data_IF_647453400350
#
_entry.id   IF_647453400350
#
_cell.length_a   1.000
_cell.length_b   1.000
_cell.length_c   1.000
_cell.angle_alpha   90.00
_cell.angle_beta   90.00
_cell.angle_gamma   90.00
#
_symmetry.space_group_name_H-M   'P 1'
#
loop_
_entity.id
_entity.type
_entity.pdbx_description
1 polymer ?
#
# COMPACT_ATOMS: atom_id res chain seq x y z
N UNK A 1 -52.68 40.78 12.11
CA UNK A 1 -51.98 40.40 11.10
C UNK A 1 -50.71 38.76 11.47
N UNK A 2 -51.69 37.98 12.15
CA UNK A 2 -51.09 36.82 11.00
C UNK A 2 -49.64 36.09 11.04
N UNK A 3 -49.27 35.59 11.86
CA UNK A 3 -48.78 33.98 11.93
C UNK A 3 -48.36 33.37 10.37
N UNK A 4 -47.48 32.38 10.42
CA UNK A 4 -46.61 31.47 11.63
C UNK A 4 -44.79 31.46 10.94
N UNK A 5 -44.57 30.54 11.62
CA UNK A 5 -44.38 29.28 12.58
C UNK A 5 -44.20 27.77 11.68
N UNK A 6 -43.20 27.57 11.33
CA UNK A 6 -42.58 26.52 10.96
C UNK A 6 -42.51 25.22 11.56
N UNK A 7 -43.06 24.64 12.29
CA UNK A 7 -43.06 23.11 13.13
C UNK A 7 -43.20 22.07 11.75
N UNK A 8 -42.18 21.27 11.35
CA UNK A 8 -42.07 20.06 10.61
C UNK A 8 -42.52 19.38 11.37
N UNK A 9 -43.56 18.19 11.67
CA UNK A 9 -44.14 17.11 12.10
C UNK A 9 -43.03 15.85 11.28
N UNK A 10 -42.90 14.74 12.67
CA UNK A 10 -42.51 13.63 11.78
C UNK A 10 -44.12 12.81 11.68
N UNK A 11 -44.22 12.55 10.54
CA UNK A 11 -44.98 11.68 10.37
C UNK A 11 -45.07 9.71 9.94
N UNK A 12 -44.80 8.93 11.01
CA UNK A 12 -44.78 7.10 10.34
C UNK A 12 -45.11 6.45 9.56
N UNK A 13 -44.68 5.81 8.57
CA UNK A 13 -45.18 5.06 7.41
C UNK A 13 -45.61 4.03 8.24
N UNK A 14 -47.08 3.41 8.59
CA UNK A 14 -47.59 2.01 8.95
C UNK A 14 -47.05 0.78 7.74
N UNK A 15 -47.03 -0.22 8.50
CA UNK A 15 -46.90 -1.56 7.35
C UNK A 15 -48.58 -1.61 6.65
N UNK A 16 -48.70 -1.75 5.65
CA UNK A 16 -50.13 -2.73 5.36
C UNK A 16 -49.21 -4.19 4.51
N UNK A 17 -50.06 -5.28 5.15
CA UNK A 17 -49.56 -6.63 4.64
C UNK A 17 -51.36 -6.78 3.95
N UNK A 18 -50.60 -7.47 2.49
CA UNK A 18 -51.57 -8.16 1.72
C UNK A 18 -51.02 -9.03 0.97
N UNK A 19 -51.39 -10.68 0.83
CA UNK A 19 -50.85 -12.14 0.49
C UNK A 19 -51.50 -12.31 -0.45
N UNK A 20 -50.62 -13.11 -1.14
CA UNK A 20 -51.27 -14.35 -1.57
C UNK A 20 -49.88 -15.11 -2.11
N UNK A 21 -49.89 -16.40 -1.68
CA UNK A 21 -49.02 -17.68 -2.11
C UNK A 21 -49.20 -18.26 -3.38
N UNK A 22 -48.51 -18.52 -4.06
CA UNK A 22 -48.10 -19.59 -5.24
C UNK A 22 -46.82 -20.28 -4.93
N UNK A 23 -47.02 -21.87 -4.42
CA UNK A 23 -46.31 -22.51 -4.24
C UNK A 23 -45.67 -23.49 -5.64
N UNK A 24 -44.43 -23.78 -5.87
CA UNK A 24 -43.98 -24.64 -6.61
C UNK A 24 -43.90 -24.40 -8.11
N UNK A 25 -42.70 -24.89 -8.42
CA UNK A 25 -41.67 -24.47 -9.98
C UNK A 25 -40.69 -24.61 -9.40
N UNK A 26 -39.83 -25.88 -10.17
CA UNK A 26 -38.12 -26.27 -9.92
C UNK A 26 -37.33 -25.22 -10.50
N UNK A 27 -36.01 -25.28 -10.06
CA UNK A 27 -34.92 -25.07 -10.84
C UNK A 27 -34.26 -25.03 -11.65
N UNK A 28 -34.25 -23.81 -12.70
CA UNK A 28 -33.02 -24.10 -13.73
C UNK A 28 -31.75 -23.33 -13.60
N UNK A 29 -30.86 -23.44 -14.12
CA UNK A 29 -29.49 -22.69 -13.79
C UNK A 29 -29.77 -21.25 -14.85
N UNK A 30 -29.40 -20.54 -14.30
CA UNK A 30 -29.06 -19.12 -15.17
C UNK A 30 -27.91 -18.58 -16.19
N UNK A 31 -27.92 -19.33 -17.71
CA UNK A 31 -26.78 -19.52 -18.20
C UNK A 31 -26.68 -17.96 -18.46
N UNK A 32 -25.12 -17.46 -18.48
CA UNK A 32 -24.59 -16.73 -19.25
C UNK A 32 -24.43 -16.34 -20.04
N UNK A 33 -24.93 -15.62 -20.76
CA UNK A 33 -24.66 -15.52 -22.32
C UNK A 33 -23.17 -14.51 -22.38
N UNK A 34 -22.40 -15.40 -23.70
CA UNK A 34 -20.89 -14.77 -23.63
C UNK A 34 -21.65 -14.32 -24.74
N UNK A 35 -21.31 -12.46 -24.67
CA UNK A 35 -21.01 -11.71 -26.33
C UNK A 35 -19.75 -11.80 -26.67
N UNK A 36 -19.40 -13.07 -28.05
CA UNK A 36 -18.63 -12.85 -29.08
C UNK A 36 -19.08 -12.10 -30.11
N UNK A 37 -17.93 -11.10 -30.11
CA UNK A 37 -17.92 -9.87 -31.48
C UNK A 37 -17.76 -10.80 -32.66
N UNK A 38 -18.98 -10.72 -33.23
CA UNK A 38 -18.76 -11.70 -34.97
C UNK A 38 -18.42 -10.73 -35.27
N UNK A 39 -16.68 -10.48 -35.92
CA UNK A 39 -16.46 -10.01 -37.29
C UNK A 39 -15.70 -11.32 -38.38
N UNK A 40 -15.93 -12.46 -38.90
CA UNK A 40 -15.97 -12.64 -39.99
C UNK A 40 -16.03 -12.10 -41.17
N UNK A 41 -14.82 -11.79 -41.61
CA UNK A 41 -14.53 -11.52 -43.25
C UNK A 41 -14.18 -12.55 -43.94
N UNK A 42 -14.83 -13.16 -45.05
CA UNK A 42 -15.00 -13.85 -45.69
C UNK A 42 -13.05 -13.57 -46.66
N UNK A 43 -12.70 -14.94 -46.80
CA UNK A 43 -11.51 -14.60 -48.36
C UNK A 43 -11.95 -15.96 -49.21
N UNK A 44 -11.62 -15.35 -49.82
CA UNK A 44 -11.76 -16.15 -51.77
C UNK A 44 -12.62 -15.61 -52.65
N UNK A 45 -12.36 -14.51 -53.35
CA UNK A 45 -12.01 -14.76 -54.67
C UNK A 45 -11.40 -14.16 -55.41
N UNK A 46 -10.40 -14.39 -56.83
CA UNK A 46 -9.71 -14.08 -58.08
C UNK A 46 -8.30 -13.51 -57.41
N UNK A 47 -7.38 -14.76 -58.58
CA UNK A 47 -6.36 -14.41 -59.20
C UNK A 47 -5.92 -13.76 -60.30
N UNK A 48 -4.73 -13.51 -60.46
CA UNK A 48 -3.86 -12.82 -61.56
C UNK A 48 -3.80 -11.55 -61.94
N UNK A 49 -2.80 -10.46 -62.13
CA UNK A 49 -2.22 -10.29 -62.72
C UNK A 49 -0.92 -9.69 -62.63
N UNK A 50 0.20 -9.86 -63.18
CA UNK A 50 2.27 -8.91 -63.23
C UNK A 50 1.85 -7.89 -63.83
N UNK A 51 2.31 -6.63 -62.91
CA UNK A 51 3.64 -6.08 -63.51
C UNK A 51 4.02 -4.95 -62.41
N UNK A 52 5.36 -4.25 -62.77
CA UNK A 52 6.19 -3.00 -61.88
C UNK A 52 5.64 -1.79 -62.09
N UNK A 53 5.79 -1.26 -61.15
CA UNK A 53 6.59 0.21 -61.01
C UNK A 53 6.16 1.62 -60.19
N UNK A 54 7.42 1.25 -59.41
CA UNK A 54 8.28 2.67 -58.80
C UNK A 54 7.37 3.57 -57.65
N UNK A 55 8.15 4.64 -56.78
CA UNK A 55 7.19 5.48 -56.25
C UNK A 55 7.30 6.88 -56.40
N UNK A 56 6.16 7.41 -55.60
CA UNK A 56 5.65 8.71 -56.31
C UNK A 56 4.98 9.21 -54.22
N UNK A 57 6.25 10.20 -54.30
CA UNK A 57 6.08 11.15 -53.01
C UNK A 57 5.03 12.57 -53.30
N UNK A 58 5.32 13.06 -51.98
CA UNK A 58 4.40 14.69 -51.52
C UNK A 58 3.10 14.23 -51.53
N UNK A 59 2.07 14.78 -50.14
CA UNK A 59 2.74 16.11 -49.16
C UNK A 59 1.84 16.31 -47.94
N UNK A 60 2.73 16.58 -47.42
CA UNK A 60 2.80 17.08 -45.88
C UNK A 60 1.45 17.77 -45.54
N UNK A 61 0.76 17.68 -44.95
CA UNK A 61 0.36 18.78 -44.11
C UNK A 61 -0.05 18.51 -42.82
N UNK A 62 1.03 19.81 -42.34
CA UNK A 62 0.99 20.40 -40.84
C UNK A 62 -0.65 20.36 -39.98
N UNK A 63 -1.04 19.35 -39.36
CA UNK A 63 -2.14 19.65 -38.72
C UNK A 63 -1.65 19.59 -36.78
N UNK A 64 -1.62 21.02 -36.42
CA UNK A 64 -1.64 21.22 -35.23
C UNK A 64 -1.85 20.07 -33.94
N UNK A 65 -0.61 20.22 -33.26
CA UNK A 65 -0.43 19.52 -31.87
C UNK A 65 -2.04 19.33 -30.91
N UNK A 66 -2.21 18.05 -31.07
CA UNK A 66 -3.02 17.65 -29.47
C UNK A 66 -2.12 17.52 -28.60
N UNK A 67 -2.55 17.75 -27.23
CA UNK A 67 -1.62 16.96 -26.33
C UNK A 67 -1.85 15.28 -26.28
N UNK A 68 -0.63 14.62 -25.93
CA UNK A 68 -0.50 13.69 -26.01
C UNK A 68 -1.08 12.60 -24.84
N UNK A 69 -2.45 12.91 -24.92
CA UNK A 69 -2.91 12.15 -23.55
C UNK A 69 -2.12 10.82 -23.33
N UNK A 70 -1.55 10.76 -22.08
CA UNK A 70 -0.62 9.25 -21.39
C UNK A 70 -1.44 8.27 -21.76
N UNK A 71 -0.97 7.72 -22.26
CA UNK A 71 -2.10 5.98 -22.76
C UNK A 71 -0.78 5.68 -21.12
N UNK A 72 -1.60 5.22 -20.02
CA UNK A 72 -0.87 4.08 -19.53
C UNK A 72 -1.27 2.98 -19.76
N UNK A 73 0.18 2.59 -20.24
CA UNK A 73 -0.02 1.04 -20.49
C UNK A 73 -0.10 -0.02 -19.63
N UNK A 74 -1.39 -0.25 -19.21
CA UNK A 74 -1.02 -1.48 -18.30
C UNK A 74 -0.38 -2.53 -19.27
N UNK A 75 0.14 -2.96 -18.56
CA UNK A 75 0.77 -4.69 -18.44
C UNK A 75 -0.17 -5.39 -17.78
N UNK A 76 -0.50 -6.47 -18.12
CA UNK A 76 -0.91 -7.83 -17.72
C UNK A 76 -0.24 -8.55 -17.45
N UNK A 77 0.15 -9.33 -15.99
CA UNK A 77 0.60 -10.67 -16.06
C UNK A 77 -0.34 -11.65 -15.34
N UNK A 78 -0.17 -13.03 -15.92
CA UNK A 78 -0.59 -13.80 -15.20
C UNK A 78 -0.22 -14.58 -14.44
N UNK A 79 -0.25 -14.98 -13.22
CA UNK A 79 0.78 -15.83 -12.28
C UNK A 79 -0.67 -16.88 -11.00
N UNK A 80 0.09 -18.36 -11.64
CA UNK A 80 -0.47 -19.14 -11.33
C UNK A 80 -0.30 -19.41 -9.64
N UNK A 81 -1.48 -18.60 -8.87
CA UNK A 81 -1.03 -18.93 -7.12
C UNK A 81 -2.00 -20.01 -7.01
N UNK A 82 -1.60 -21.28 -6.12
CA UNK A 82 -2.32 -22.00 -5.64
C UNK A 82 -2.23 -21.94 -4.28
N UNK A 83 -2.85 -20.45 -3.74
CA UNK A 83 -3.35 -20.34 -2.54
C UNK A 83 -4.76 -20.62 -1.94
N UNK A 84 -4.69 -21.79 -1.05
CA UNK A 84 -5.79 -22.48 -0.40
C UNK A 84 -6.23 -21.02 0.82
N UNK A 85 -7.45 -20.68 0.71
CA UNK A 85 -8.20 -19.71 1.54
C UNK A 85 -9.59 -20.31 1.84
N UNK A 86 -9.52 -21.75 2.37
CA UNK A 86 -10.75 -22.80 2.69
C UNK A 86 -10.63 -21.82 4.35
N UNK A 87 -9.76 -21.48 5.06
CA UNK A 87 -10.17 -20.85 6.20
C UNK A 87 -10.47 -19.54 6.72
N UNK A 88 -10.52 -18.67 5.48
CA UNK A 88 -11.09 -16.88 5.40
C UNK A 88 -12.30 -16.94 5.56
N UNK A 89 -12.73 -16.45 6.57
CA UNK A 89 -14.35 -16.23 6.61
C UNK A 89 -14.19 -14.88 5.77
N UNK A 90 -14.58 -14.96 4.80
CA UNK A 90 -14.93 -14.03 3.54
C UNK A 90 -16.31 -13.43 3.57
N UNK A 91 -16.60 -12.37 3.17
CA UNK A 91 -17.71 -11.64 2.67
C UNK A 91 -18.71 -12.39 2.09
N UNK A 92 -19.94 -12.51 2.13
CA UNK A 92 -20.45 -13.53 0.96
C UNK A 92 -20.48 -13.42 -0.57
N UNK A 93 -20.37 -12.23 -0.87
CA UNK A 93 -19.63 -11.61 -1.97
C UNK A 93 -18.52 -12.03 -2.55
N UNK A 94 -17.65 -12.34 -1.74
CA UNK A 94 -16.32 -12.78 -2.19
C UNK A 94 -16.16 -14.27 -1.50
N UNK A 95 -17.01 -14.73 -0.82
CA UNK A 95 -16.95 -16.23 -0.22
C UNK A 95 -17.33 -17.08 -1.40
N UNK A 96 -18.35 -16.31 -2.71
CA UNK A 96 -19.00 -17.64 -3.71
C UNK A 96 -17.71 -17.67 -4.35
N UNK A 97 -16.77 -16.67 -4.88
CA UNK A 97 -15.52 -16.55 -5.41
C UNK A 97 -14.82 -17.42 -4.90
N UNK A 98 -14.37 -17.49 -3.48
CA UNK A 98 -13.23 -18.60 -2.76
C UNK A 98 -13.47 -20.09 -2.25
N UNK A 99 -15.00 -19.86 -2.36
CA UNK A 99 -15.62 -21.26 -1.98
C UNK A 99 -15.76 -21.65 -3.21
N UNK A 100 -14.52 -22.42 -3.85
CA UNK A 100 -14.22 -23.37 -5.07
C UNK A 100 -12.69 -23.37 -5.24
N UNK A 101 -12.54 -24.07 -6.13
CA UNK A 101 -11.22 -23.94 -7.44
C UNK A 101 -11.39 -22.31 -7.90
N UNK A 102 -11.10 -21.38 -6.79
CA UNK A 102 -10.66 -19.97 -7.76
C UNK A 102 -10.08 -19.92 -9.15
N UNK A 103 -10.36 -19.68 -9.79
CA UNK A 103 -9.69 -19.73 -10.90
C UNK A 103 -8.39 -19.49 -10.95
N UNK A 104 -6.67 -20.42 -10.89
CA UNK A 104 -5.46 -19.90 -10.37
C UNK A 104 -4.81 -18.96 -10.98
N UNK A 105 -5.46 -17.79 -10.83
CA UNK A 105 -5.49 -16.93 -12.00
C UNK A 105 -5.40 -15.50 -11.42
N UNK A 106 -4.11 -14.98 -10.62
CA UNK A 106 -4.37 -13.85 -10.31
C UNK A 106 -3.74 -12.55 -11.83
N UNK A 107 -4.77 -12.25 -11.72
CA UNK A 107 -4.01 -11.05 -12.50
C UNK A 107 -3.50 -9.89 -12.03
N UNK A 108 -2.38 -9.76 -12.21
CA UNK A 108 -1.16 -8.74 -12.17
C UNK A 108 -1.47 -7.91 -12.88
N UNK A 109 -1.96 -6.53 -12.66
CA UNK A 109 -1.66 -5.46 -13.41
C UNK A 109 -0.13 -5.06 -12.99
N UNK A 110 0.87 -5.11 -13.56
CA UNK A 110 2.20 -3.99 -13.59
C UNK A 110 1.35 -2.29 -13.32
N UNK A 111 1.52 -1.42 -12.79
CA UNK A 111 1.07 -0.24 -12.22
C UNK A 111 2.81 0.67 -12.07
N UNK A 112 2.58 1.30 -12.95
CA UNK A 112 3.72 2.86 -12.97
C UNK A 112 4.08 3.03 -11.73
N UNK A 113 3.40 3.00 -10.88
CA UNK A 113 3.51 3.60 -9.39
C UNK A 113 4.79 2.60 -8.46
N UNK A 114 4.46 0.94 -8.90
CA UNK A 114 5.01 0.16 -7.83
C UNK A 114 6.27 0.37 -8.75
N UNK A 115 6.80 0.06 -10.11
CA UNK A 115 7.86 0.30 -10.96
C UNK A 115 8.54 1.43 -10.47
N UNK A 116 8.15 2.77 -10.50
CA UNK A 116 8.53 4.01 -10.09
C UNK A 116 9.47 3.67 -8.39
N UNK A 117 8.61 3.06 -7.69
CA UNK A 117 9.45 2.40 -6.43
C UNK A 117 10.15 1.50 -6.27
N UNK A 118 10.57 0.40 -7.42
CA UNK A 118 11.29 -0.40 -7.33
C UNK A 118 12.53 0.11 -7.65
N UNK A 119 12.50 0.91 -8.90
CA UNK A 119 13.52 0.96 -9.54
C UNK A 119 14.15 2.88 -8.70
N UNK A 120 13.43 3.24 -7.39
CA UNK A 120 14.18 4.10 -6.22
C UNK A 120 14.46 3.78 -4.82
N UNK A 121 14.01 2.42 -4.67
CA UNK A 121 14.55 0.76 -3.77
C UNK A 121 15.96 0.74 -4.30
N UNK A 122 16.09 0.11 -5.90
CA UNK A 122 17.65 -0.50 -6.19
C UNK A 122 18.75 0.24 -6.19
N UNK A 123 18.17 1.70 -6.95
CA UNK A 123 18.95 3.08 -7.17
C UNK A 123 19.65 3.48 -5.16
N UNK A 124 18.78 2.82 -4.56
CA UNK A 124 19.33 3.71 -3.12
C UNK A 124 20.22 2.76 -2.58
N UNK A 125 19.94 0.93 -2.81
CA UNK A 125 20.95 -0.04 -2.58
C UNK A 125 21.99 0.55 -2.95
N UNK A 126 21.76 0.52 -4.59
CA UNK A 126 23.37 0.83 -5.51
C UNK A 126 24.19 1.92 -4.73
N UNK A 127 23.34 3.18 -4.52
CA UNK A 127 23.77 3.96 -3.52
C UNK A 127 24.57 3.53 -2.39
N UNK A 128 23.71 3.52 -1.38
CA UNK A 128 24.27 2.95 0.02
C UNK A 128 25.64 1.52 -0.37
N UNK A 129 25.42 0.81 -1.30
CA UNK A 129 26.63 -0.26 -1.52
C UNK A 129 27.79 0.58 -2.07
N UNK A 130 27.37 1.44 -2.60
CA UNK A 130 28.76 2.43 -2.99
C UNK A 130 29.31 3.51 -2.38
N UNK A 131 28.89 3.70 -1.06
CA UNK A 131 28.93 4.39 -0.02
C UNK A 131 28.59 5.57 0.61
N UNK A 132 27.73 6.16 -0.16
CA UNK A 132 26.78 7.46 -0.34
C UNK A 132 27.84 8.65 -0.74
N UNK A 133 28.77 8.29 -2.21
CA UNK A 133 29.91 9.69 -2.54
C UNK A 133 28.93 10.59 -2.49
N UNK A 134 29.91 11.92 -1.67
CA UNK A 134 29.45 13.37 -2.04
C UNK A 134 28.03 14.21 -1.62
N UNK A 135 27.39 12.79 -1.17
CA UNK A 135 26.12 12.77 -0.34
C UNK A 135 26.11 12.84 1.30
N UNK A 136 24.96 13.48 1.85
CA UNK A 136 24.67 13.13 3.21
C UNK A 136 23.60 12.03 3.08
N UNK A 137 23.70 10.91 3.95
CA UNK A 137 23.23 9.93 3.98
C UNK A 137 21.88 10.40 5.30
N UNK A 138 20.48 10.31 4.42
CA UNK A 138 19.68 10.41 5.28
C UNK A 138 18.44 9.51 5.30
N UNK A 139 18.34 8.96 6.09
CA UNK A 139 17.99 8.02 6.95
C UNK A 139 16.66 8.02 7.35
N UNK A 140 15.61 7.32 6.40
CA UNK A 140 14.45 7.07 7.30
C UNK A 140 14.16 5.89 8.11
N UNK A 141 13.98 6.08 9.03
CA UNK A 141 13.94 4.77 10.04
C UNK A 141 12.29 4.75 10.98
N UNK A 142 11.85 3.77 10.80
CA UNK A 142 10.27 3.82 11.36
C UNK A 142 10.91 2.94 13.29
N UNK A 143 10.07 2.55 13.84
CA UNK A 143 9.86 2.23 15.30
C UNK A 143 10.23 1.30 15.20
N UNK A 144 11.02 0.26 17.02
CA UNK A 144 11.79 -1.09 16.94
C UNK A 144 10.90 -2.06 16.95
N UNK A 145 9.48 -1.90 16.86
CA UNK A 145 8.54 -3.37 16.24
C UNK A 145 8.25 -3.13 15.22
N UNK A 146 8.77 -3.87 13.94
CA UNK A 146 8.55 -3.91 12.12
C UNK A 146 7.00 -4.13 12.35
N UNK A 147 5.81 -4.08 12.53
CA UNK A 147 4.88 -4.47 11.96
C UNK A 147 5.07 -4.05 10.13
N UNK A 148 3.74 -4.38 10.43
CA UNK A 148 3.52 -3.91 8.32
C UNK A 148 3.53 -2.78 8.23
N UNK A 149 2.71 -1.72 9.36
CA UNK A 149 2.15 -0.60 9.21
C UNK A 149 3.77 0.32 9.11
N UNK A 150 4.60 -0.04 10.51
CA UNK A 150 5.92 0.67 10.30
C UNK A 150 6.87 0.37 9.24
N UNK A 151 7.01 -0.81 8.53
CA UNK A 151 7.75 -1.06 7.29
C UNK A 151 7.40 -0.48 5.93
N UNK A 152 6.18 -0.56 5.86
CA UNK A 152 5.16 0.67 4.48
C UNK A 152 5.20 1.74 5.08
N UNK A 153 5.75 2.40 5.93
CA UNK A 153 5.38 3.89 6.31
C UNK A 153 7.13 4.34 6.00
N UNK A 154 8.16 3.32 6.24
CA UNK A 154 9.29 3.66 6.46
C UNK A 154 9.69 3.64 4.81
N UNK A 155 9.07 2.86 4.11
CA UNK A 155 8.91 2.72 2.47
C UNK A 155 8.54 3.29 1.83
N UNK A 156 7.52 4.21 2.13
CA UNK A 156 6.84 5.19 1.44
C UNK A 156 7.20 6.40 1.89
N UNK A 157 7.55 6.78 3.09
CA UNK A 157 8.08 8.33 3.73
C UNK A 157 8.90 8.71 3.00
N UNK A 158 10.51 7.39 2.87
CA UNK A 158 11.66 8.16 1.86
C UNK A 158 10.93 8.42 0.56
N UNK A 159 10.28 7.36 0.00
CA UNK A 159 10.15 7.33 -1.20
C UNK A 159 9.80 8.93 -1.55
N UNK A 160 8.71 9.74 -0.85
CA UNK A 160 7.83 10.42 -0.65
C UNK A 160 9.05 11.94 -0.55
N UNK A 161 9.50 11.66 0.68
CA UNK A 161 11.00 13.08 0.31
C UNK A 161 11.72 12.79 -0.82
N UNK A 162 11.67 11.72 -1.34
CA UNK A 162 12.96 11.68 -2.72
C UNK A 162 12.02 12.22 -3.55
N UNK A 163 10.99 11.85 -3.63
CA UNK A 163 10.10 12.95 -4.78
C UNK A 163 9.76 14.02 -4.59
N UNK A 164 9.91 14.47 -3.41
CA UNK A 164 9.19 16.08 -2.61
C UNK A 164 10.64 16.92 -3.26
N UNK A 165 11.94 16.49 -2.35
CA UNK A 165 12.90 16.79 -2.02
C UNK A 165 13.84 16.61 -2.62
N UNK A 166 14.27 17.08 -4.18
CA UNK A 166 15.40 16.46 -4.87
C UNK A 166 16.17 17.56 -4.78
N UNK A 167 17.23 17.17 -3.67
CA UNK A 167 17.90 17.95 -3.12
C UNK A 167 19.40 16.96 -3.69
N UNK A 168 20.10 17.30 -4.46
CA UNK A 168 21.32 17.03 -5.06
C UNK A 168 21.91 16.32 -3.70
N UNK A 169 21.94 16.96 -2.62
CA UNK A 169 22.59 17.02 -1.65
C UNK A 169 22.43 15.78 -0.49
N UNK A 170 21.29 15.26 -0.64
CA UNK A 170 20.86 13.80 0.28
C UNK A 170 20.74 12.46 -0.50
N UNK A 171 21.08 11.45 -0.04
CA UNK A 171 20.50 10.00 -0.34
C UNK A 171 19.48 9.26 0.49
N UNK A 172 18.43 10.24 0.48
CA UNK A 172 17.14 9.17 0.95
C UNK A 172 17.14 7.91 1.18
N UNK A 173 17.05 7.42 2.03
CA UNK A 173 17.00 5.69 2.08
C UNK A 173 16.61 5.59 3.09
N UNK A 174 15.11 4.18 2.89
CA UNK A 174 14.58 3.50 3.93
C UNK A 174 15.36 2.50 4.62
N UNK A 175 15.73 2.28 5.79
CA UNK A 175 16.57 1.46 6.52
C UNK A 175 15.22 0.47 7.37
N UNK A 176 14.78 -0.40 7.30
CA UNK A 176 13.73 -0.97 7.77
C UNK A 176 14.32 -1.33 9.12
N UNK A 177 13.88 -1.30 10.46
CA UNK A 177 14.28 -1.60 12.16
C UNK A 177 14.23 -2.86 12.16
N UNK A 178 14.45 -3.84 11.66
CA UNK A 178 14.49 -5.53 11.50
C UNK A 178 16.11 -5.82 11.24
N UNK A 179 16.38 -6.84 11.47
CA UNK A 179 17.28 -7.77 10.67
C UNK A 179 16.33 -8.42 9.04
N UNK A 180 17.74 -8.76 8.45
CA UNK A 180 17.22 -8.94 6.86
C UNK A 180 16.85 -10.47 7.33
N UNK A 181 17.13 -11.60 8.17
CA UNK A 181 17.10 -12.83 8.46
C UNK A 181 15.50 -12.91 9.46
N UNK A 182 15.05 -12.19 10.15
CA UNK A 182 14.01 -12.20 10.89
C UNK A 182 12.84 -11.66 9.78
N UNK A 183 12.69 -11.37 8.77
CA UNK A 183 11.90 -10.97 7.39
C UNK A 183 11.28 -12.26 7.12
N UNK A 184 12.08 -13.30 7.51
CA UNK A 184 11.24 -14.39 7.26
C UNK A 184 10.44 -14.96 8.48
N UNK A 185 10.22 -14.59 9.19
CA UNK A 185 9.45 -14.68 10.27
C UNK A 185 8.00 -14.02 9.56
N UNK A 186 8.08 -13.12 9.12
CA UNK A 186 6.73 -12.01 8.94
C UNK A 186 6.62 -12.62 7.64
N UNK A 187 5.94 -13.31 7.46
CA UNK A 187 5.07 -13.95 6.47
C UNK A 187 4.11 -13.33 5.77
N UNK A 188 3.23 -12.38 6.62
CA UNK A 188 2.45 -11.29 6.21
C UNK A 188 3.25 -10.09 5.54
N UNK A 189 4.18 -9.92 6.04
CA UNK A 189 5.03 -8.67 5.02
C UNK A 189 5.54 -8.89 4.30
N UNK A 190 6.17 -10.23 3.42
CA UNK A 190 6.64 -11.10 2.60
C UNK A 190 5.48 -11.18 1.96
N UNK A 191 4.61 -11.42 2.24
CA UNK A 191 3.48 -11.95 1.04
C UNK A 191 2.90 -10.27 0.72
N UNK A 192 2.80 -9.29 1.50
CA UNK A 192 2.20 -8.35 0.97
C UNK A 192 3.13 -7.30 -0.12
N UNK A 193 4.32 -7.42 0.28
CA UNK A 193 5.50 -7.13 -0.67
C UNK A 193 5.37 -7.98 -1.76
N UNK A 194 5.28 -9.42 -1.60
CA UNK A 194 5.17 -9.93 -3.26
C UNK A 194 3.86 -9.73 -4.06
N UNK A 195 3.06 -9.63 -3.16
CA UNK A 195 1.54 -9.21 -3.59
C UNK A 195 1.43 -7.74 -4.41
N UNK A 196 2.45 -6.90 -4.28
CA UNK A 196 3.14 -5.36 -4.78
C UNK A 196 3.86 -5.95 -5.80
N UNK A 197 4.30 -6.46 -5.82
CA UNK A 197 6.19 -6.72 -6.76
C UNK A 197 7.16 -5.40 -6.45
N UNK A 198 6.92 -5.79 -5.09
CA UNK A 198 8.28 -4.94 -4.49
C UNK A 198 9.17 -6.00 -4.70
N UNK A 199 10.31 -5.38 -4.94
CA UNK A 199 11.79 -6.07 -4.89
C UNK A 199 12.44 -6.44 -3.24
N UNK A 200 12.10 -7.18 -2.31
CA UNK A 200 12.83 -7.46 -1.47
C UNK A 200 13.99 -7.83 -1.22
N UNK A 201 14.91 -7.66 -2.21
CA UNK A 201 16.15 -7.77 -2.26
C UNK A 201 16.65 -6.37 -1.99
N UNK A 202 15.90 -5.93 -3.05
CA UNK A 202 16.20 -4.03 -2.88
C UNK A 202 15.87 -2.87 -1.76
N UNK A 203 15.27 -3.88 -0.43
CA UNK A 203 15.14 -3.15 0.33
C UNK A 203 16.81 -2.88 1.43
N UNK A 204 16.90 -2.10 2.34
CA UNK A 204 17.79 -2.16 3.17
C UNK A 204 17.71 -2.38 4.84
N UNK A 205 18.10 -2.99 5.44
CA UNK A 205 17.58 -3.79 6.79
C UNK A 205 18.66 -2.89 7.50
N UNK A 206 18.13 -2.83 8.91
CA UNK A 206 19.17 -2.17 9.99
C UNK A 206 20.76 -3.14 10.44
N UNK A 207 21.01 -3.90 9.88
CA UNK A 207 22.18 -5.63 9.95
C UNK A 207 22.66 -4.99 8.74
N UNK A 208 22.41 -4.02 7.71
CA UNK A 208 23.02 -4.09 6.65
C UNK A 208 24.00 -2.84 6.59
N UNK A 209 23.94 -1.90 7.26
CA UNK A 209 24.41 -0.39 6.73
C UNK A 209 24.41 0.06 8.49
N UNK A 210 26.08 0.67 8.60
CA UNK A 210 26.75 0.82 9.67
C UNK A 210 26.31 2.52 9.78
N UNK A 211 25.20 3.03 10.43
CA UNK A 211 24.65 4.55 10.43
C UNK A 211 25.89 5.15 11.77
N UNK A 212 26.20 4.45 12.53
CA UNK A 212 27.08 5.04 13.57
C UNK A 212 28.92 5.70 12.47
N UNK A 213 28.90 4.53 11.64
CA UNK A 213 29.60 5.33 10.54
C UNK A 213 29.34 6.77 10.06
N UNK A 214 28.77 6.71 9.55
CA UNK A 214 27.90 8.20 8.84
C UNK A 214 27.90 8.75 10.22
N UNK A 215 27.74 8.90 10.63
CA UNK A 215 27.29 9.64 12.30
C UNK A 215 28.64 10.75 12.64
N UNK A 216 29.99 9.25 12.90
CA UNK A 216 30.96 10.12 13.14
C UNK A 216 31.96 11.22 12.14
N UNK A 217 31.26 10.73 10.82
CA UNK A 217 31.66 11.59 9.95
C UNK A 217 30.53 12.89 9.91
N UNK A 218 29.36 12.66 10.73
CA UNK A 218 28.68 14.28 10.63
C UNK A 218 27.76 14.17 9.61
N UNK A 219 27.68 13.13 8.66
CA UNK A 219 26.90 12.90 7.45
C UNK A 219 25.67 12.25 7.09
N UNK A 220 25.65 11.93 8.31
CA UNK A 220 24.07 11.34 8.72
C UNK A 220 22.86 12.31 8.98
N UNK A 221 21.90 12.29 8.50
CA UNK A 221 20.43 12.92 8.88
C UNK A 221 19.55 11.81 9.40
N UNK A 222 18.94 11.90 10.51
CA UNK A 222 17.74 10.74 10.58
C UNK A 222 16.36 11.24 10.67
N UNK A 223 15.22 10.58 10.09
CA UNK A 223 13.61 10.70 10.10
C UNK A 223 13.50 9.62 10.73
N UNK A 224 12.50 10.04 12.32
CA UNK A 224 11.69 8.77 12.86
C UNK A 224 10.64 8.70 12.60
N UNK A 225 9.84 7.75 12.46
CA UNK A 225 8.52 7.61 12.00
C UNK A 225 7.91 6.46 13.44
N UNK A 226 6.77 7.47 13.75
CA UNK A 226 6.34 6.18 14.95
C UNK A 226 6.64 6.47 15.79
N UNK A 227 7.37 6.93 16.44
CA UNK A 227 8.35 6.82 17.47
C UNK A 227 8.88 8.52 17.57
N UNK A 228 8.88 9.28 18.75
CA UNK A 228 9.79 10.49 19.33
C UNK A 228 11.20 10.12 19.51
N UNK A 229 11.35 8.72 19.82
CA UNK A 229 12.88 8.21 20.38
C UNK A 229 13.32 7.37 19.90
N UNK A 230 14.81 6.97 19.60
CA UNK A 230 15.77 6.23 19.27
C UNK A 230 15.52 4.52 20.44
N UNK A 231 15.75 3.73 20.38
CA UNK A 231 15.46 2.57 20.91
C UNK A 231 17.17 2.64 21.93
N UNK A 232 17.02 2.45 22.60
CA UNK A 232 18.41 2.86 23.95
C UNK A 232 19.78 2.80 22.77
N UNK A 233 19.93 1.69 22.34
CA UNK A 233 21.08 0.94 21.65
C UNK A 233 21.32 1.58 20.63
N UNK A 234 20.63 2.56 19.89
CA UNK A 234 20.84 3.60 18.83
C UNK A 234 20.78 5.18 19.16
N UNK A 235 20.42 5.24 20.68
CA UNK A 235 20.16 6.63 20.63
C UNK A 235 21.40 7.32 21.14
N UNK A 236 22.42 6.14 22.00
CA UNK A 236 23.27 6.76 22.60
C UNK A 236 24.32 7.08 21.12
N UNK A 237 24.43 6.61 20.43
CA UNK A 237 25.43 6.47 19.15
C UNK A 237 24.56 8.20 17.87
N UNK A 238 23.27 7.83 17.70
CA UNK A 238 22.58 8.72 16.65
C UNK A 238 21.83 9.59 16.93
N UNK A 239 21.64 10.17 18.17
CA UNK A 239 20.34 10.92 18.93
C UNK A 239 21.04 12.48 18.29
N UNK A 240 22.57 12.60 18.20
CA UNK A 240 22.44 14.41 17.28
C UNK A 240 21.59 14.30 15.81
N UNK A 241 21.97 12.91 15.03
CA UNK A 241 21.28 12.92 13.57
C UNK A 241 20.06 13.04 13.37
N UNK A 242 19.34 12.89 14.24
CA UNK A 242 17.93 12.99 14.51
C UNK A 242 17.63 14.57 14.05
N UNK A 243 16.98 14.69 12.55
CA UNK A 243 16.66 16.15 11.78
C UNK A 243 15.02 16.43 12.17
N UNK A 244 14.41 15.25 11.77
CA UNK A 244 12.92 15.36 11.75
C UNK A 244 12.59 14.13 12.37
N UNK A 245 11.24 14.22 13.36
CA UNK A 245 10.29 13.33 14.00
C UNK A 245 8.77 13.11 12.98
N UNK A 246 8.55 12.28 12.75
CA UNK A 246 6.89 12.24 11.50
C UNK A 246 6.06 11.25 12.55
N UNK A 247 4.65 11.49 12.60
CA UNK A 247 3.51 10.39 13.21
C UNK A 247 4.47 10.55 14.92
N UNK A 248 4.78 11.03 15.67
CA UNK A 248 4.73 10.88 16.86
C UNK A 248 3.74 11.43 18.03
N UNK A 249 3.53 10.32 18.78
CA UNK A 249 1.98 10.95 20.34
C UNK A 249 3.11 12.14 20.58
N UNK A 250 1.70 12.66 21.21
CA UNK A 250 1.49 14.64 22.01
C UNK A 250 2.34 14.43 23.23
N UNK A 251 2.27 13.13 23.97
CA UNK A 251 2.84 12.68 25.43
C UNK A 251 4.48 12.06 25.38
N UNK A 252 4.69 12.09 23.97
CA UNK A 252 5.80 11.56 24.02
C UNK A 252 7.43 12.55 24.01
N UNK A 253 8.51 12.27 24.75
CA UNK A 253 9.33 12.96 25.13
C UNK A 253 10.17 13.23 23.99
N UNK A 254 10.49 14.59 23.23
CA UNK A 254 11.19 14.78 21.71
C UNK A 254 12.63 15.24 21.84
N UNK A 255 13.35 15.34 21.18
CA UNK A 255 14.77 15.92 21.32
C UNK A 255 14.41 17.27 20.64
N UNK A 256 15.20 18.57 21.67
CA UNK A 256 14.61 19.50 22.19
C UNK A 256 15.47 20.58 20.34
N UNK A 257 16.55 19.74 19.57
CA UNK A 257 16.66 20.19 18.28
C UNK A 257 16.27 19.57 17.31
N UNK A 258 15.33 19.56 17.22
CA UNK A 258 14.72 18.40 16.38
C UNK A 258 13.37 19.97 15.71
N UNK A 259 13.64 20.46 14.88
CA UNK A 259 12.85 21.47 14.25
C UNK A 259 11.32 21.27 13.59
N UNK A 260 11.66 19.38 12.98
CA UNK A 260 10.67 19.44 12.09
C UNK A 260 9.72 18.18 12.62
N UNK A 261 8.40 18.95 12.88
CA UNK A 261 8.26 17.45 14.24
C UNK A 261 6.48 17.76 13.17
N UNK A 262 5.78 16.46 13.40
CA UNK A 262 4.64 15.94 12.48
C UNK A 262 4.05 15.03 13.57
N UNK A 263 3.45 16.06 14.64
CA UNK A 263 2.63 15.43 15.99
C UNK A 263 1.16 15.01 15.57
N UNK A 264 0.99 13.64 15.13
CA UNK A 264 -0.80 13.58 15.22
C UNK A 264 -1.43 12.63 16.01
N UNK A 265 -2.37 13.08 17.12
CA UNK A 265 -3.06 11.69 17.59
C UNK A 265 -3.93 11.05 17.26
N UNK A 266 -3.86 9.33 16.98
CA UNK A 266 -5.11 8.61 16.82
C UNK A 266 -4.51 8.03 15.57
N UNK A 267 -4.02 8.83 14.20
CA UNK A 267 -4.05 8.32 13.13
C UNK A 267 -2.57 7.61 12.30
N UNK A 268 -3.54 6.58 11.83
CA UNK A 268 -2.13 5.74 11.04
C UNK A 268 -1.02 6.58 10.45
N UNK A 269 0.08 6.28 10.77
CA UNK A 269 1.19 6.63 10.20
C UNK A 269 0.99 6.92 8.39
N UNK A 270 0.39 5.59 7.66
CA UNK A 270 0.17 5.26 5.99
C UNK A 270 -0.96 6.38 5.85
N UNK A 271 -2.22 6.21 7.07
CA UNK A 271 -3.15 7.48 6.54
C UNK A 271 -2.53 9.39 6.09
N UNK A 272 -1.59 9.04 7.01
CA UNK A 272 -0.72 10.96 6.87
C UNK A 272 0.32 10.82 5.17
N UNK A 273 0.61 9.88 5.18
CA UNK A 273 1.89 9.59 3.86
C UNK A 273 0.78 9.44 3.10
N UNK A 274 -0.12 9.07 3.03
CA UNK A 274 -1.37 8.82 1.85
C UNK A 274 -1.85 10.16 1.58
N UNK A 275 -2.21 10.93 2.86
CA UNK A 275 -2.89 12.19 2.62
C UNK A 275 -2.10 13.39 1.75
N UNK A 276 -0.41 12.98 1.74
CA UNK A 276 0.85 13.87 1.43
C UNK A 276 0.83 13.49 -0.12
N UNK A 277 0.75 12.55 -0.27
CA UNK A 277 0.56 11.85 -1.56
C UNK A 277 -0.69 12.18 -2.59
N UNK A 278 -1.56 12.34 -2.38
CA UNK A 278 -2.93 12.54 -2.50
C UNK A 278 -2.99 14.26 -2.98
N UNK A 279 -2.04 14.77 -1.87
CA UNK A 279 -1.74 16.22 -2.12
C UNK A 279 -0.63 16.74 -3.76
N UNK A 280 0.17 15.84 -3.57
CA UNK A 280 1.80 16.25 -4.08
C UNK A 280 1.12 15.57 -5.93
N UNK A 281 1.14 14.08 -5.64
CA UNK A 281 0.99 13.02 -7.03
C UNK A 281 -0.27 11.97 -6.75
N UNK A 282 -1.40 12.14 -6.80
CA UNK A 282 -2.90 11.63 -6.38
C UNK A 282 -2.52 10.43 -7.74
N UNK A 283 -1.89 10.87 -8.89
CA UNK A 283 -1.97 9.77 -9.85
C UNK A 283 -1.54 7.71 -9.30
N UNK A 284 -0.21 8.53 -8.45
CA UNK A 284 0.87 7.49 -7.92
C UNK A 284 -0.51 6.54 -7.07
N UNK A 285 -1.43 6.76 -6.34
CA UNK A 285 -2.40 6.16 -5.81
C UNK A 285 -3.46 5.27 -6.63
N UNK A 286 -3.58 5.48 -7.45
CA UNK A 286 -3.89 4.50 -8.95
C UNK A 286 -3.56 3.68 -8.37
N UNK A 287 -2.10 3.19 -8.53
CA UNK A 287 -1.59 2.40 -8.64
C UNK A 287 -1.82 1.44 -7.67
N UNK A 288 -2.07 0.40 -8.21
CA UNK A 288 -3.36 -0.79 -7.37
C UNK A 288 -2.25 -1.20 -6.16
N UNK A 289 -0.73 -1.71 -6.57
CA UNK A 289 0.21 -2.14 -5.34
C UNK A 289 0.68 -0.89 -4.35
N UNK A 290 0.89 0.12 -4.62
CA UNK A 290 1.04 0.98 -3.84
C UNK A 290 -0.37 1.12 -2.89
N UNK A 291 -1.24 1.33 -3.77
CA UNK A 291 -2.60 1.40 -2.94
C UNK A 291 -2.80 0.69 -1.52
N UNK A 292 -2.42 -0.56 -1.77
CA UNK A 292 -2.49 -1.89 -1.39
C UNK A 292 -1.46 -2.05 -0.20
N UNK A 293 -0.38 -1.05 -0.62
CA UNK A 293 0.62 -1.28 0.88
C UNK A 293 0.37 -0.57 1.60
N UNK A 294 -0.44 0.85 1.41
CA UNK A 294 -0.23 2.26 2.39
C UNK A 294 -1.60 1.73 2.82
N UNK A 295 -2.87 1.25 2.33
CA UNK A 295 -3.81 0.27 3.06
C UNK A 295 -4.02 -0.60 3.58
N UNK A 296 -3.21 -1.42 3.46
CA UNK A 296 -2.68 -2.65 4.77
C UNK A 296 -1.57 -2.18 6.02
N UNK A 297 -1.45 -1.06 5.95
CA UNK A 297 -0.77 -0.24 7.21
C UNK A 297 -2.43 0.38 7.70
N UNK A 298 -2.58 1.13 7.62
CA UNK A 298 -3.93 2.05 7.69
C UNK A 298 -4.95 0.63 8.48
N UNK A 299 -5.35 -0.08 7.54
CA UNK A 299 -6.63 -1.20 8.08
C UNK A 299 -6.03 -2.13 9.56
N UNK A 300 -4.54 -2.44 9.38
CA UNK A 300 -3.69 -3.27 10.47
C UNK A 300 -3.69 -2.29 11.77
N UNK A 301 -3.39 -0.59 11.79
CA UNK A 301 -3.60 0.04 12.59
C UNK A 301 -4.61 0.67 13.29
N UNK A 302 -5.39 0.84 12.35
CA UNK A 302 -7.12 0.47 12.77
C UNK A 302 -7.85 -0.55 13.29
N UNK A 303 -7.90 -1.21 13.08
CA UNK A 303 -8.10 -2.40 13.85
C UNK A 303 -9.38 -2.75 12.48
N UNK A 304 -8.93 -2.49 11.07
CA UNK A 304 -10.15 -2.44 10.07
C UNK A 304 -11.28 -1.26 10.00
N UNK A 305 -10.54 0.10 10.56
CA UNK A 305 -11.68 1.17 10.91
C UNK A 305 -12.40 1.02 11.86
N UNK A 306 -12.15 0.24 12.60
CA UNK A 306 -13.04 0.11 13.82
C UNK A 306 -12.55 0.35 15.63
N UNK A 307 -11.16 0.54 15.16
CA UNK A 307 -10.16 0.80 16.42
C UNK A 307 -11.03 2.36 17.19
N UNK A 308 -11.12 2.33 18.62
CA UNK A 308 -11.44 3.68 18.83
C UNK A 308 -10.27 4.68 18.41
N UNK A 309 -9.43 4.72 18.04
CA UNK A 309 -8.25 5.28 17.80
C UNK A 309 -8.28 5.57 16.22
N UNK A 310 -8.82 4.85 15.68
CA UNK A 310 -9.33 5.45 14.17
C UNK A 310 -9.84 6.77 14.06
N UNK A 311 -9.30 7.71 13.34
CA UNK A 311 -9.82 8.88 12.60
C UNK A 311 -10.88 9.25 11.51
N UNK A 312 -11.26 10.14 11.51
CA UNK A 312 -12.02 10.09 10.06
C UNK A 312 -11.32 10.05 9.08
N UNK A 313 -9.76 10.64 9.26
CA UNK A 313 -8.80 10.68 8.15
C UNK A 313 -8.11 9.11 7.67
N UNK A 314 -8.37 8.23 8.70
CA UNK A 314 -8.06 7.38 8.21
C UNK A 314 -9.59 6.35 7.87
N UNK A 315 -10.33 6.71 7.84
CA UNK A 315 -11.53 6.42 7.10
C UNK A 315 -11.72 6.79 6.02
N UNK A 316 -11.58 8.34 5.12
CA UNK A 316 -11.25 8.76 3.96
C UNK A 316 -10.29 8.70 3.37
N UNK A 317 -9.28 7.91 3.65
CA UNK A 317 -7.52 7.38 2.96
C UNK A 317 -7.98 5.97 2.61
N UNK A 318 -8.46 5.62 3.50
CA UNK A 318 -9.14 3.75 3.19
C UNK A 318 -10.11 3.71 2.34
N UNK A 319 -10.83 4.99 2.15
CA UNK A 319 -11.95 4.71 1.14
C UNK A 319 -11.20 5.17 -0.28
N UNK A 320 -10.24 5.98 -0.38
CA UNK A 320 -9.56 6.64 -1.55
C UNK A 320 -8.71 5.37 -2.05
N UNK A 321 -8.09 4.84 -1.47
CA UNK A 321 -7.00 3.57 -1.42
C UNK A 321 -8.24 2.17 -2.25
N UNK A 322 -9.25 1.97 -1.60
CA UNK A 322 -9.64 0.99 -1.95
C UNK A 322 -9.33 -0.14 -2.90
N UNK A 323 -9.21 0.18 -4.15
CA UNK A 323 -8.39 0.01 -5.47
C UNK A 323 -7.45 -1.40 -4.95
N UNK A 324 -6.59 -0.92 -3.90
CA UNK A 324 -5.71 -1.81 -3.12
C UNK A 324 -6.06 -3.13 -2.76
N UNK A 325 -7.40 -3.06 -2.28
CA UNK A 325 -8.03 -4.06 -1.43
C UNK A 325 -8.02 -5.18 -2.71
N UNK A 326 -8.32 -5.09 -3.60
CA UNK A 326 -9.30 -5.44 -5.43
C UNK A 326 -10.44 -5.71 -4.79
N UNK A 327 -10.24 -7.22 -5.17
CA UNK A 327 -11.78 -8.21 -5.37
C UNK A 327 -12.21 -8.54 -3.62
N UNK A 328 -11.19 -8.21 -2.74
CA UNK A 328 -11.42 -8.39 -1.31
C UNK A 328 -12.22 -7.70 -0.14
N UNK A 329 -12.28 -6.19 -1.16
CA UNK A 329 -12.66 -5.23 -0.01
C UNK A 329 -11.84 -4.87 1.01
N UNK A 330 -12.39 -3.50 1.88
CA UNK A 330 -11.26 -3.94 3.38
C UNK A 330 -11.12 -5.04 3.97
N UNK A 331 -12.90 -5.75 4.22
CA UNK A 331 -12.66 -6.57 5.36
C UNK A 331 -11.99 -7.60 4.82
N UNK A 332 -12.06 -8.22 3.57
CA UNK A 332 -11.44 -9.17 2.87
C UNK A 332 -10.12 -9.36 3.46
N UNK A 333 -9.39 -8.06 2.27
CA UNK A 333 -8.38 -8.09 2.72
C UNK A 333 -7.59 -7.68 4.31
N UNK A 334 -8.35 -7.02 5.44
CA UNK A 334 -7.80 -7.05 6.82
C UNK A 334 -7.93 -8.33 7.29
N UNK A 335 -9.10 -9.45 6.78
CA UNK A 335 -8.69 -10.74 6.96
C UNK A 335 -7.68 -11.94 6.46
N UNK A 336 -7.18 -11.34 5.10
CA UNK A 336 -6.40 -11.61 4.57
C UNK A 336 -5.58 -11.33 5.44
N UNK A 337 -4.82 -10.63 5.51
CA UNK A 337 -3.26 -10.10 6.78
C UNK A 337 -3.00 -10.53 7.59
N UNK A 338 -4.42 -10.61 8.38
CA UNK A 338 -4.70 -11.50 9.88
C UNK A 338 -4.11 -12.62 9.68
N UNK A 339 -4.59 -13.48 8.57
CA UNK A 339 -4.90 -14.88 8.35
C UNK A 339 -3.23 -15.06 8.30
N UNK A 340 -2.16 -14.52 6.94
CA UNK A 340 -1.21 -14.72 7.27
C UNK A 340 -0.21 -14.12 8.74
N UNK A 341 -0.92 -12.94 9.31
CA UNK A 341 0.08 -12.69 10.53
C UNK A 341 0.03 -14.57 11.53
N UNK A 342 -0.82 -15.07 11.44
CA UNK A 342 -1.28 -16.07 12.22
C UNK A 342 -0.94 -17.70 11.90
N UNK A 343 -0.65 -17.86 10.34
CA UNK A 343 -0.65 -19.04 9.72
C UNK A 343 0.60 -18.97 9.33
N UNK A 344 1.25 -19.18 10.41
CA UNK A 344 2.81 -19.64 10.76
C UNK A 344 2.69 -21.09 11.37
N UNK A 345 2.77 -21.33 9.78
CA UNK A 345 2.77 -23.37 10.15
C UNK A 345 4.44 -23.01 10.70
N UNK A 346 4.79 -23.88 11.69
CA UNK A 346 6.13 -23.73 12.76
C UNK A 346 6.38 -22.96 13.00
N UNK A 347 6.09 -21.76 13.79
CA UNK A 347 7.27 -21.04 14.92
C UNK A 347 6.26 -21.41 16.61
N UNK A 348 6.93 -21.73 17.11
CA UNK A 348 6.08 -22.16 18.77
C UNK A 348 5.40 -21.29 19.13
N UNK A 349 4.88 -21.34 19.80
CA UNK A 349 3.78 -20.77 20.67
C UNK A 349 4.29 -19.30 21.95
N UNK A 350 5.79 -19.81 21.86
CA UNK A 350 6.67 -18.89 22.55
C UNK A 350 6.84 -17.37 21.42
N UNK A 351 6.89 -17.15 20.51
CA UNK A 351 7.05 -15.73 19.91
C UNK A 351 5.51 -15.16 19.74
N UNK A 352 4.44 -16.24 20.13
CA UNK A 352 3.23 -15.44 20.21
C UNK A 352 3.63 -14.95 21.84
N UNK A 353 3.83 -15.14 22.52
CA UNK A 353 4.03 -14.89 23.88
C UNK A 353 4.95 -13.63 23.94
N UNK A 354 5.88 -13.54 23.14
CA UNK A 354 6.53 -12.30 23.34
C UNK A 354 6.75 -11.50 22.51
N UNK A 355 5.31 -11.32 21.20
CA UNK A 355 4.51 -10.34 20.97
C UNK A 355 3.46 -9.62 22.00
N UNK A 356 2.62 -10.76 23.08
CA UNK A 356 1.90 -10.13 23.87
C UNK A 356 2.70 -9.49 24.88
N UNK A 357 3.80 -9.65 25.89
CA UNK A 357 4.26 -9.29 26.39
C UNK A 357 4.78 -7.83 26.72
N UNK A 358 4.28 -7.04 25.75
CA UNK A 358 4.46 -5.53 26.10
C UNK A 358 3.41 -5.06 26.85
N UNK A 359 2.70 -5.74 28.09
CA UNK A 359 1.93 -5.20 29.26
C UNK A 359 2.16 -6.17 30.26
N UNK A 360 3.49 -5.67 30.91
CA UNK A 360 3.22 -5.15 32.56
C UNK A 360 4.26 -5.01 33.35
N UNK A 361 4.92 -3.93 32.98
CA UNK A 361 5.93 -4.08 34.00
C UNK A 361 5.09 -2.44 34.78
N UNK A 362 4.71 -3.01 36.26
CA UNK A 362 3.85 -2.37 37.05
C UNK A 362 5.25 -1.56 37.97
N UNK A 363 5.12 0.01 37.86
CA UNK A 363 5.71 0.85 38.87
C UNK A 363 5.30 0.33 40.31
N UNK A 364 7.01 -0.16 40.78
CA UNK A 364 7.16 0.40 42.86
C UNK A 364 7.97 1.77 42.23
N UNK A 365 7.66 2.51 43.24
CA UNK A 365 7.52 2.17 44.80
C UNK A 365 6.42 3.82 44.82
#
# INVERSE_FOLDING_TARGET
>A
MDDPGLDIIFEPFERSSSGRWLKGGKTSPFAFRTIFSNLNLDLEDLDNRTKKREPGTFHEYQTLANPVKAWIEKSFSVKKRKEDFSGISLPQSAASFYYGWSPVMEVSESCESTEQLNVYLKSKREDVNAGVPGRFLHVVIGKDVSDIGSVVSTIMYAFYLNETHKYDEFCTVPVINMKRTDLNSHSELKWLLDSCQIDTSSLIFVDEIDLSYYELFGSLKVVLLNSSKLPAKQEQALKEAVVEIFNCNKDESIYPWVENITIQQGCSCCTLIAEKFAQISPEILAGKGFSRLLLAGILLDSGNLTSPNCTSKDKYMATLLINGAGRFGCNGFYQLLKFKMYNVSNHGVIDLVLKDFKKWTKGGD
#
